data_IF_246384437961
#
_entry.id   IF_246384437961
#
_cell.length_a   1.000
_cell.length_b   1.000
_cell.length_c   1.000
_cell.angle_alpha   90.00
_cell.angle_beta   90.00
_cell.angle_gamma   90.00
#
_symmetry.space_group_name_H-M   'P 1'
#
loop_
_entity.id
_entity.type
_entity.pdbx_description
1 polymer ?
#
# COMPACT_ATOMS: atom_id res chain seq x y z
N UNK A 1 48.65 32.31 44.93
CA UNK A 1 48.46 31.95 43.26
C UNK A 1 47.27 30.63 42.86
N UNK A 2 47.29 29.78 44.55
CA UNK A 2 46.62 28.35 44.15
C UNK A 2 44.82 28.89 44.08
N UNK A 3 44.39 29.84 44.36
CA UNK A 3 42.89 30.05 44.43
C UNK A 3 42.62 30.26 42.63
N UNK A 4 43.38 30.63 42.15
CA UNK A 4 43.17 30.83 40.34
C UNK A 4 43.08 29.46 39.90
N UNK A 5 44.52 28.63 39.85
CA UNK A 5 44.52 27.39 39.58
C UNK A 5 43.30 26.21 39.98
N UNK A 6 42.55 26.22 41.54
CA UNK A 6 41.49 25.49 42.04
C UNK A 6 40.42 26.09 40.94
N UNK A 7 39.86 27.69 40.63
CA UNK A 7 38.88 28.11 39.84
C UNK A 7 38.99 27.80 38.48
N UNK A 8 40.22 27.68 37.88
CA UNK A 8 40.17 27.20 36.61
C UNK A 8 39.60 25.62 36.41
N UNK A 9 40.08 24.45 37.44
CA UNK A 9 39.86 23.43 36.98
C UNK A 9 38.39 23.39 37.34
N UNK A 10 37.72 23.86 38.19
CA UNK A 10 35.97 23.75 38.82
C UNK A 10 35.43 24.06 37.18
N UNK A 11 35.71 25.36 36.71
CA UNK A 11 35.22 25.65 35.18
C UNK A 11 35.73 24.54 34.15
N UNK A 12 36.79 23.67 34.12
CA UNK A 12 37.31 22.80 33.29
C UNK A 12 35.91 21.78 33.19
N UNK A 13 35.99 21.23 34.67
CA UNK A 13 34.97 20.17 35.42
C UNK A 13 33.42 20.66 34.89
N UNK A 14 33.25 22.29 34.96
CA UNK A 14 31.68 22.25 34.88
C UNK A 14 31.32 22.37 32.92
N UNK A 15 32.39 22.41 32.50
CA UNK A 15 32.71 22.87 30.68
C UNK A 15 32.54 20.99 30.69
N UNK A 16 33.03 19.85 31.41
CA UNK A 16 32.78 19.05 30.86
C UNK A 16 31.22 18.49 30.87
N UNK A 17 30.95 18.85 32.20
CA UNK A 17 29.46 18.15 32.33
C UNK A 17 28.60 18.86 31.37
N UNK A 18 28.89 19.85 31.09
CA UNK A 18 28.03 20.84 30.09
C UNK A 18 28.10 20.00 28.68
N UNK A 19 28.87 19.34 28.01
CA UNK A 19 29.62 19.20 26.87
C UNK A 19 28.51 18.06 27.15
N UNK A 20 28.49 16.83 28.14
CA UNK A 20 28.02 15.75 28.42
C UNK A 20 26.43 15.43 28.71
N UNK A 21 25.89 17.00 28.61
CA UNK A 21 24.46 16.95 28.74
C UNK A 21 24.29 17.43 27.31
N UNK A 22 24.92 18.41 26.82
CA UNK A 22 24.81 18.55 25.31
C UNK A 22 24.57 17.04 24.48
N UNK A 23 25.48 16.15 25.11
CA UNK A 23 25.75 15.20 23.52
C UNK A 23 24.38 14.29 23.95
N UNK A 24 23.93 14.26 25.33
CA UNK A 24 22.87 13.53 25.89
C UNK A 24 21.33 13.95 25.24
N UNK A 25 21.01 15.19 24.86
CA UNK A 25 20.41 16.22 24.19
C UNK A 25 20.39 15.93 22.91
N UNK A 26 21.35 15.96 22.34
CA UNK A 26 21.74 15.97 20.94
C UNK A 26 21.35 14.50 20.60
N UNK A 27 21.63 13.17 21.28
CA UNK A 27 21.37 11.86 20.96
C UNK A 27 19.32 12.18 21.32
N UNK A 28 19.04 12.66 22.13
CA UNK A 28 17.79 12.88 22.05
C UNK A 28 16.55 13.20 21.14
N UNK A 29 17.55 14.39 20.38
CA UNK A 29 16.98 14.97 19.05
C UNK A 29 16.62 14.58 18.14
N UNK A 30 18.16 13.35 17.81
CA UNK A 30 18.41 12.47 17.21
C UNK A 30 17.43 11.86 16.83
N UNK A 31 17.13 11.25 17.87
CA UNK A 31 15.42 9.94 18.35
C UNK A 31 14.33 10.17 17.96
N UNK A 32 13.87 11.45 18.12
CA UNK A 32 12.93 12.39 18.36
C UNK A 32 12.92 12.25 16.08
N UNK A 33 13.77 12.81 16.17
CA UNK A 33 13.96 13.21 14.45
C UNK A 33 13.99 11.71 13.54
N UNK A 34 14.68 11.34 13.87
CA UNK A 34 14.76 9.54 13.26
C UNK A 34 12.87 9.09 13.51
N UNK A 35 12.61 8.85 14.75
CA UNK A 35 10.93 8.74 14.37
C UNK A 35 10.21 9.65 13.81
N UNK A 36 10.34 10.77 14.02
CA UNK A 36 9.28 11.68 13.13
C UNK A 36 9.64 12.15 11.48
N UNK A 37 10.84 11.41 10.97
CA UNK A 37 11.47 10.82 9.86
C UNK A 37 10.42 9.30 9.52
N UNK A 38 10.18 8.77 10.45
CA UNK A 38 9.54 7.50 10.28
C UNK A 38 8.05 8.17 10.08
N UNK A 39 7.35 8.26 10.90
CA UNK A 39 6.15 8.92 10.93
C UNK A 39 5.36 9.75 8.95
N UNK A 40 6.74 10.61 8.91
CA UNK A 40 6.55 11.82 7.89
C UNK A 40 6.75 10.96 6.53
N UNK A 41 7.29 9.62 6.25
CA UNK A 41 7.57 8.50 5.36
C UNK A 41 6.50 7.69 5.20
N UNK A 42 4.99 8.46 5.52
CA UNK A 42 3.98 7.59 4.27
C UNK A 42 3.78 9.04 3.67
N UNK A 43 3.89 9.94 3.01
CA UNK A 43 3.35 10.62 2.10
C UNK A 43 4.92 11.26 1.56
N UNK A 44 4.97 11.16 0.13
CA UNK A 44 6.15 12.22 -0.38
C UNK A 44 7.87 11.55 -0.17
N UNK A 45 8.14 10.88 -1.32
CA UNK A 45 9.48 10.76 -1.63
C UNK A 45 10.23 12.05 -1.28
N UNK A 46 11.14 12.28 -0.25
CA UNK A 46 12.03 13.50 -0.78
C UNK A 46 12.83 13.39 0.59
N UNK A 47 13.99 13.33 0.09
CA UNK A 47 15.54 13.91 0.50
C UNK A 47 16.39 13.02 1.54
N UNK A 48 16.39 11.58 1.97
CA UNK A 48 17.81 11.31 1.97
C UNK A 48 18.87 11.69 0.70
N UNK A 49 19.61 12.31 0.50
CA UNK A 49 20.67 12.68 -0.45
C UNK A 49 21.72 11.79 -0.70
N UNK A 50 20.96 10.52 -0.84
CA UNK A 50 22.28 9.60 -1.11
C UNK A 50 21.13 8.79 -2.53
N UNK A 51 22.02 9.24 -3.52
CA UNK A 51 21.89 8.93 -4.90
C UNK A 51 20.78 7.80 -5.46
N UNK A 52 19.94 9.21 -6.11
CA UNK A 52 18.92 8.55 -6.98
C UNK A 52 19.12 7.25 -8.09
N UNK A 53 18.90 5.83 -7.57
CA UNK A 53 19.62 4.74 -8.06
C UNK A 53 19.35 5.05 -9.53
N UNK A 54 19.56 5.27 -10.36
CA UNK A 54 19.62 5.54 -11.68
C UNK A 54 19.62 3.97 -12.36
N UNK A 55 18.34 3.35 -12.78
CA UNK A 55 17.57 2.09 -13.27
C UNK A 55 18.90 2.40 -14.63
N UNK A 56 19.79 1.00 -14.97
CA UNK A 56 20.42 1.30 -16.60
C UNK A 56 19.16 1.00 -17.74
N UNK A 57 19.30 1.38 -18.74
CA UNK A 57 18.27 0.83 -20.14
C UNK A 57 18.08 -0.71 -20.10
N UNK A 58 19.13 -1.61 -19.25
CA UNK A 58 19.33 -3.09 -19.58
C UNK A 58 18.56 -3.21 -18.70
N UNK A 59 18.55 -3.04 -17.63
CA UNK A 59 17.84 -3.30 -16.00
C UNK A 59 16.39 -3.22 -16.55
N UNK A 60 15.82 -1.47 -17.25
CA UNK A 60 14.57 -1.13 -17.35
C UNK A 60 14.04 -2.48 -18.27
N UNK A 61 14.41 -2.91 -19.41
CA UNK A 61 14.38 -3.85 -20.33
C UNK A 61 13.82 -5.00 -19.27
N UNK A 62 14.88 -5.72 -18.48
CA UNK A 62 14.71 -6.94 -17.57
C UNK A 62 13.35 -6.81 -16.73
N UNK A 63 12.86 -5.64 -16.26
CA UNK A 63 12.01 -5.14 -15.41
C UNK A 63 10.52 -5.02 -16.35
N UNK A 64 10.63 -4.28 -17.97
CA UNK A 64 9.56 -4.68 -17.59
C UNK A 64 9.05 -5.73 -18.52
N UNK A 65 10.11 -6.62 -19.35
CA UNK A 65 10.18 -8.45 -19.77
C UNK A 65 9.25 -8.67 -18.18
N UNK A 66 9.95 -8.75 -16.95
CA UNK A 66 8.87 -9.75 -15.98
C UNK A 66 8.15 -9.16 -15.90
N UNK A 67 7.82 -7.93 -15.66
CA UNK A 67 6.29 -7.20 -15.67
C UNK A 67 5.46 -7.72 -16.72
N UNK A 68 5.60 -7.94 -17.86
CA UNK A 68 4.89 -8.46 -19.43
C UNK A 68 4.93 -10.12 -19.24
N UNK A 69 5.72 -10.62 -18.49
CA UNK A 69 5.75 -12.24 -17.78
C UNK A 69 4.80 -12.05 -16.75
N UNK A 70 4.75 -11.67 -15.64
CA UNK A 70 3.23 -11.45 -15.13
C UNK A 70 2.41 -11.15 -15.17
N UNK A 71 2.00 -10.25 -16.03
CA UNK A 71 0.38 -10.20 -16.69
C UNK A 71 -0.02 -11.19 -17.44
N UNK A 72 1.14 -11.51 -18.21
CA UNK A 72 0.48 -13.34 -18.88
C UNK A 72 0.14 -13.63 -17.90
N UNK A 73 0.85 -14.22 -16.56
CA UNK A 73 0.19 -15.10 -15.96
C UNK A 73 -0.64 -15.01 -15.28
N UNK A 74 -1.44 -13.70 -15.03
CA UNK A 74 -2.37 -13.32 -14.20
C UNK A 74 -3.66 -13.05 -15.43
N UNK A 75 -3.42 -13.14 -16.44
CA UNK A 75 -4.11 -13.66 -17.89
C UNK A 75 -4.63 -14.63 -18.57
N UNK A 76 -3.43 -15.40 -17.86
CA UNK A 76 -4.00 -16.85 -18.00
C UNK A 76 -4.95 -17.30 -16.99
N UNK A 77 -6.14 -17.76 -17.42
CA UNK A 77 -7.42 -18.33 -17.02
C UNK A 77 -7.08 -19.22 -15.87
N UNK A 78 -7.08 -19.12 -14.98
CA UNK A 78 -6.84 -19.37 -13.70
C UNK A 78 -7.25 -21.17 -13.85
N UNK A 79 -7.11 -22.04 -15.02
CA UNK A 79 -7.14 -23.41 -14.86
C UNK A 79 -5.75 -24.18 -14.14
N UNK A 80 -6.08 -24.96 -13.16
CA UNK A 80 -5.49 -25.30 -12.01
C UNK A 80 -5.22 -24.63 -11.07
N UNK A 81 -6.33 -24.90 -9.57
CA UNK A 81 -6.11 -24.17 -8.54
C UNK A 81 -6.54 -22.82 -7.84
N UNK A 82 -7.98 -22.77 -7.87
CA UNK A 82 -8.15 -22.86 -6.20
C UNK A 82 -8.78 -21.39 -6.03
N UNK A 83 -9.63 -20.58 -7.11
CA UNK A 83 -10.82 -19.72 -6.96
C UNK A 83 -12.10 -20.16 -7.64
N UNK A 84 -13.28 -20.55 -6.66
CA UNK A 84 -14.82 -20.56 -7.30
C UNK A 84 -15.09 -19.19 -7.58
N UNK A 85 -14.63 -18.76 -8.22
CA UNK A 85 -15.96 -17.87 -9.04
C UNK A 85 -16.50 -18.05 -9.93
N UNK A 86 -17.96 -18.64 -9.04
CA UNK A 86 -18.55 -19.89 -10.31
C UNK A 86 -19.15 -19.08 -11.19
N UNK A 87 -18.37 -18.72 -12.46
CA UNK A 87 -18.72 -18.64 -13.49
C UNK A 87 -20.35 -18.86 -14.05
N UNK A 88 -21.66 -18.22 -13.76
CA UNK A 88 -22.26 -18.40 -13.97
C UNK A 88 -22.95 -18.63 -15.89
N UNK A 89 -23.33 -20.39 -15.21
CA UNK A 89 -23.48 -21.36 -16.68
C UNK A 89 -24.37 -20.17 -17.12
N UNK A 90 -24.77 -19.67 -18.43
CA UNK A 90 -25.38 -19.00 -18.97
C UNK A 90 -27.09 -19.75 -19.06
N UNK A 91 -27.68 -19.17 -18.85
CA UNK A 91 -29.13 -20.18 -18.81
C UNK A 91 -29.59 -21.05 -20.26
N UNK A 92 -29.92 -22.06 -19.71
CA UNK A 92 -29.89 -23.18 -21.02
C UNK A 92 -30.98 -22.46 -22.17
N UNK A 93 -31.03 -22.66 -23.88
CA UNK A 93 -32.13 -22.26 -24.11
C UNK A 93 -33.43 -22.55 -23.74
N UNK A 94 -33.60 -24.18 -23.10
CA UNK A 94 -34.72 -24.42 -22.26
C UNK A 94 -35.40 -23.88 -21.26
N UNK A 95 -34.85 -24.03 -20.65
CA UNK A 95 -34.92 -23.06 -19.71
C UNK A 95 -35.29 -21.62 -19.73
N UNK A 96 -34.81 -20.99 -20.74
CA UNK A 96 -35.28 -19.75 -21.01
C UNK A 96 -36.60 -19.62 -21.71
N UNK A 97 -37.00 -20.62 -22.83
CA UNK A 97 -38.12 -21.05 -23.40
C UNK A 97 -39.45 -21.07 -21.75
N UNK A 98 -38.96 -21.98 -20.83
CA UNK A 98 -39.81 -22.31 -19.75
C UNK A 98 -40.34 -20.93 -19.04
N UNK A 99 -39.54 -20.70 -18.90
CA UNK A 99 -39.34 -19.10 -17.96
C UNK A 99 -40.50 -17.96 -19.09
N UNK A 100 -39.99 -17.96 -20.36
CA UNK A 100 -41.20 -17.01 -20.99
C UNK A 100 -42.47 -17.74 -21.19
N UNK A 101 -42.95 -19.14 -21.31
CA UNK A 101 -43.96 -19.47 -21.36
C UNK A 101 -44.94 -19.00 -20.51
N UNK A 102 -44.04 -19.15 -18.80
CA UNK A 102 -44.75 -18.86 -17.57
C UNK A 102 -44.97 -17.78 -17.69
N UNK A 103 -44.31 -16.81 -18.06
CA UNK A 103 -44.41 -15.55 -17.79
C UNK A 103 -45.70 -14.78 -18.96
N UNK A 104 -45.87 -15.26 -20.12
CA UNK A 104 -46.90 -15.21 -20.94
C UNK A 104 -47.81 -15.86 -20.43
N UNK A 105 -48.43 -17.25 -19.46
CA UNK A 105 -49.38 -17.43 -19.04
C UNK A 105 -50.07 -16.48 -17.60
N UNK A 106 -48.72 -16.23 -16.96
CA UNK A 106 -49.12 -14.74 -15.88
C UNK A 106 -49.81 -13.85 -16.62
N UNK A 107 -49.10 -13.04 -17.74
CA UNK A 107 -49.64 -12.26 -18.17
C UNK A 107 -51.14 -12.15 -19.24
N UNK A 108 -51.62 -13.50 -19.49
CA UNK A 108 -52.83 -13.59 -20.16
C UNK A 108 -53.73 -13.94 -18.68
N UNK A 109 -53.48 -14.05 -17.91
CA UNK A 109 -54.47 -13.59 -16.17
C UNK A 109 -54.79 -12.27 -16.09
N UNK A 110 -53.56 -11.77 -16.10
CA UNK A 110 -53.82 -10.19 -16.06
C UNK A 110 -54.59 -9.62 -17.05
N UNK A 111 -54.19 -9.69 -17.96
CA UNK A 111 -55.15 -9.18 -18.91
C UNK A 111 -56.69 -9.92 -19.09
N UNK A 112 -56.66 -10.89 -18.91
CA UNK A 112 -58.22 -11.53 -18.48
C UNK A 112 -59.29 -10.97 -17.40
N UNK A 113 -57.98 -10.83 -16.10
CA UNK A 113 -58.81 -10.08 -15.08
C UNK A 113 -59.16 -8.41 -15.82
N UNK A 114 -58.47 -7.85 -16.30
CA UNK A 114 -58.70 -6.38 -16.69
C UNK A 114 -59.85 -6.53 -17.62
N UNK A 115 -60.14 -7.20 -18.40
CA UNK A 115 -61.33 -7.49 -19.27
C UNK A 115 -62.50 -7.62 -18.60
N UNK A 116 -62.65 -8.25 -17.17
CA UNK A 116 -63.75 -9.17 -16.67
C UNK A 116 -64.08 -7.67 -15.62
N UNK A 117 -63.50 -6.60 -15.40
CA UNK A 117 -63.37 -5.10 -14.75
C UNK A 117 -64.06 -4.61 -15.48
#
# INVERSE_FOLDING_TARGET
MTNLTNALEQLRAERGMAQAQVEKLDQAISVIESLNGSLGSRNTGSRRAGSQRFVSAAARRKMSLAQKARWAKARKPQSANGSVTIARKPLSIAARRKIASAQRARWARVRAQQKAA
#
